data_IF_613842553864
#
_entry.id   IF_613842553864
#
_cell.length_a   1.000
_cell.length_b   1.000
_cell.length_c   1.000
_cell.angle_alpha   90.00
_cell.angle_beta   90.00
_cell.angle_gamma   90.00
#
_symmetry.space_group_name_H-M   'P 1'
#
loop_
_entity.id
_entity.type
_entity.pdbx_description
1 polymer ?
#
# COMPACT_ATOMS: atom_id res chain seq x y z
N UNK A 1 45.26 -49.25 15.12
CA UNK A 1 44.41 -47.67 15.33
C UNK A 1 43.48 -47.79 14.20
N UNK A 2 42.28 -47.56 14.69
CA UNK A 2 41.16 -47.51 13.84
C UNK A 2 40.82 -46.35 13.77
N UNK A 3 41.23 -45.06 12.20
CA UNK A 3 41.20 -44.13 11.77
C UNK A 3 39.44 -44.03 11.89
N UNK A 4 39.38 -43.13 12.73
CA UNK A 4 37.65 -42.45 13.01
C UNK A 4 37.24 -42.04 11.30
N UNK A 5 36.46 -42.04 10.37
CA UNK A 5 36.35 -40.85 9.14
C UNK A 5 35.20 -40.09 10.17
N UNK A 6 35.58 -39.09 9.95
CA UNK A 6 34.74 -38.06 10.67
C UNK A 6 33.77 -37.60 9.38
N UNK A 7 32.45 -38.61 9.51
CA UNK A 7 31.28 -38.43 8.07
C UNK A 7 30.96 -36.63 8.50
N UNK A 8 30.96 -35.58 7.74
CA UNK A 8 30.43 -34.17 7.59
C UNK A 8 29.46 -34.32 7.16
N UNK A 9 28.33 -34.59 7.90
CA UNK A 9 27.14 -34.62 7.33
C UNK A 9 26.85 -32.78 6.34
N UNK A 10 27.19 -33.14 5.18
CA UNK A 10 26.17 -31.30 4.76
C UNK A 10 24.54 -31.99 4.46
N UNK A 11 24.32 -30.99 5.50
CA UNK A 11 22.41 -30.85 5.17
C UNK A 11 22.46 -30.48 3.41
N UNK A 12 21.17 -31.56 2.95
CA UNK A 12 20.83 -31.56 1.95
C UNK A 12 20.06 -30.12 1.71
N UNK A 13 20.37 -29.18 1.54
CA UNK A 13 20.04 -27.62 1.28
C UNK A 13 18.73 -28.22 0.35
N UNK A 14 17.42 -27.69 0.62
CA UNK A 14 16.26 -27.91 -0.44
C UNK A 14 15.62 -26.58 -0.98
N UNK A 15 16.03 -26.42 -1.93
CA UNK A 15 15.35 -25.61 -2.77
C UNK A 15 16.38 -24.03 -2.49
N UNK A 16 15.81 -22.85 -3.24
CA UNK A 16 16.58 -21.52 -2.66
C UNK A 16 15.65 -20.53 -2.29
N UNK A 17 15.60 -19.94 -1.15
CA UNK A 17 14.59 -18.54 -0.52
C UNK A 17 13.97 -18.02 -1.96
N UNK A 18 14.49 -18.05 -3.56
CA UNK A 18 14.41 -16.91 -4.15
C UNK A 18 15.07 -15.58 -4.11
N UNK A 19 14.43 -14.57 -5.46
CA UNK A 19 15.19 -13.30 -4.89
C UNK A 19 13.81 -12.23 -4.71
N UNK A 20 14.28 -10.91 -3.83
CA UNK A 20 13.34 -10.31 -3.80
C UNK A 20 12.94 -9.44 -5.12
N UNK A 21 12.05 -9.51 -5.83
CA UNK A 21 11.82 -8.83 -6.77
C UNK A 21 11.27 -6.92 -6.61
N UNK A 22 11.91 -6.09 -7.42
CA UNK A 22 10.80 -4.88 -7.29
C UNK A 22 9.59 -4.82 -7.34
N UNK A 23 8.71 -4.12 -5.96
CA UNK A 23 7.29 -4.65 -6.05
C UNK A 23 6.40 -5.47 -5.06
N UNK A 24 7.76 -6.80 -5.04
CA UNK A 24 7.38 -7.37 -3.51
C UNK A 24 6.88 -6.64 -2.45
N UNK A 25 5.98 -6.80 -1.63
CA UNK A 25 6.21 -6.62 -0.35
C UNK A 25 7.19 -7.52 0.46
N UNK A 26 7.69 -6.53 1.18
CA UNK A 26 9.09 -7.19 1.76
C UNK A 26 8.20 -8.29 3.00
N UNK A 27 7.12 -8.21 3.51
CA UNK A 27 6.83 -9.73 4.44
C UNK A 27 6.35 -10.78 3.41
N UNK A 28 6.22 -10.49 2.01
CA UNK A 28 5.81 -12.05 1.33
C UNK A 28 7.51 -12.60 1.11
N UNK A 29 8.53 -11.61 0.93
CA UNK A 29 9.71 -12.28 1.30
C UNK A 29 10.30 -12.81 2.03
N UNK A 30 10.36 -12.03 2.91
CA UNK A 30 10.38 -12.56 4.78
C UNK A 30 9.51 -14.23 5.02
N UNK A 31 8.35 -13.91 4.85
CA UNK A 31 7.75 -15.51 4.68
C UNK A 31 8.10 -16.60 4.05
N UNK A 32 8.88 -16.43 2.74
CA UNK A 32 9.34 -17.17 1.88
C UNK A 32 10.61 -17.80 2.92
N UNK A 33 11.64 -16.24 3.04
CA UNK A 33 12.92 -16.56 4.03
C UNK A 33 12.66 -17.57 4.95
N UNK A 34 11.57 -17.12 5.63
CA UNK A 34 11.37 -18.30 7.15
C UNK A 34 11.20 -19.66 6.49
N UNK A 35 10.34 -19.86 6.34
CA UNK A 35 9.50 -21.45 5.33
C UNK A 35 11.03 -21.59 4.90
N UNK A 36 11.97 -21.15 4.11
CA UNK A 36 13.22 -22.05 3.87
C UNK A 36 13.96 -21.97 4.77
N UNK A 37 13.63 -21.32 6.12
CA UNK A 37 15.47 -21.81 6.97
C UNK A 37 14.49 -22.76 8.11
N UNK A 38 13.18 -22.65 8.05
CA UNK A 38 12.37 -23.68 8.87
C UNK A 38 12.70 -25.07 8.25
N UNK A 39 12.53 -25.24 6.80
CA UNK A 39 12.54 -26.55 5.58
C UNK A 39 13.94 -27.10 6.21
N UNK A 40 14.74 -26.43 5.73
CA UNK A 40 16.25 -26.77 5.79
C UNK A 40 17.14 -26.68 7.30
N UNK A 41 15.85 -26.94 8.45
CA UNK A 41 16.31 -26.29 10.11
C UNK A 41 17.65 -25.97 10.62
N UNK A 42 17.94 -24.85 9.53
CA UNK A 42 18.67 -23.52 9.53
C UNK A 42 18.54 -22.89 11.25
N UNK A 43 19.25 -23.10 12.17
CA UNK A 43 18.56 -21.71 13.36
C UNK A 43 19.97 -21.03 13.52
N UNK A 44 20.89 -21.26 13.29
CA UNK A 44 22.27 -20.91 13.46
C UNK A 44 21.67 -19.17 12.95
N UNK A 45 22.44 -17.80 13.57
CA UNK A 45 22.03 -16.75 13.14
C UNK A 45 23.23 -16.31 12.27
N UNK A 46 24.65 -16.55 12.16
CA UNK A 46 25.24 -16.30 11.58
C UNK A 46 25.06 -17.04 10.23
N UNK A 47 24.21 -18.03 9.91
CA UNK A 47 24.14 -18.85 8.88
C UNK A 47 22.35 -18.05 8.29
N UNK A 48 21.48 -17.78 8.87
CA UNK A 48 20.70 -17.47 8.74
C UNK A 48 20.99 -15.68 7.94
N UNK A 49 21.97 -15.09 8.69
CA UNK A 49 22.53 -13.79 8.54
C UNK A 49 23.41 -13.88 6.62
N UNK A 50 24.05 -14.71 6.59
CA UNK A 50 25.05 -15.16 5.18
C UNK A 50 23.80 -15.60 4.28
N UNK A 51 22.66 -16.42 4.36
CA UNK A 51 21.86 -16.56 3.42
C UNK A 51 20.87 -14.89 2.90
N UNK A 52 20.84 -14.58 4.09
CA UNK A 52 20.01 -13.27 3.41
C UNK A 52 20.52 -11.99 3.28
N UNK A 53 21.89 -12.31 3.47
CA UNK A 53 22.79 -10.37 3.31
C UNK A 53 22.71 -10.00 2.22
N UNK A 54 21.64 -9.18 1.67
CA UNK A 54 21.43 -8.47 0.31
C UNK A 54 23.19 -7.25 0.52
N UNK A 55 23.39 -6.94 -1.02
CA UNK A 55 24.32 -6.42 -1.02
C UNK A 55 23.93 -4.04 -0.58
N UNK A 56 22.42 -4.07 -0.39
CA UNK A 56 22.47 -2.68 0.10
C UNK A 56 22.13 -2.93 1.85
N UNK A 57 22.81 -3.86 2.39
CA UNK A 57 22.80 -3.67 3.72
C UNK A 57 23.80 -3.40 4.60
N UNK A 58 23.53 -2.40 5.32
CA UNK A 58 25.17 -1.56 5.74
C UNK A 58 24.72 -2.48 7.56
N UNK A 59 26.08 -2.98 7.82
CA UNK A 59 27.30 -3.20 7.39
C UNK A 59 27.66 -4.07 6.28
N UNK A 60 28.93 -3.50 5.53
CA UNK A 60 29.42 -4.04 4.50
C UNK A 60 29.79 -5.96 4.86
N UNK A 61 30.54 -6.13 6.13
CA UNK A 61 30.45 -7.55 6.39
C UNK A 61 29.49 -7.97 7.07
N UNK A 62 29.26 -9.32 6.71
CA UNK A 62 28.10 -10.29 7.79
C UNK A 62 28.52 -10.98 8.92
N UNK A 63 29.60 -10.24 9.20
CA UNK A 63 29.92 -11.24 10.83
C UNK A 63 29.64 -10.41 11.96
N UNK A 64 29.76 -9.03 11.88
CA UNK A 64 29.35 -8.37 12.91
C UNK A 64 28.16 -7.81 13.30
N UNK A 65 26.83 -8.16 12.72
CA UNK A 65 25.45 -7.87 12.99
C UNK A 65 24.91 -9.23 12.84
N UNK A 66 23.37 -9.11 13.75
CA UNK A 66 22.89 -10.32 14.37
C UNK A 66 21.53 -9.86 13.50
N UNK A 67 20.94 -11.07 13.00
CA UNK A 67 19.86 -11.31 11.68
C UNK A 67 18.90 -9.94 12.06
N UNK A 68 18.16 -10.23 13.29
CA UNK A 68 17.57 -9.37 13.92
C UNK A 68 17.71 -7.68 13.69
N UNK A 69 18.99 -7.51 13.77
CA UNK A 69 19.25 -5.80 13.44
C UNK A 69 19.19 -6.10 11.97
N UNK A 70 19.36 -7.03 11.24
CA UNK A 70 20.00 -7.36 9.46
C UNK A 70 18.36 -6.82 8.99
N UNK A 71 17.68 -7.59 9.47
CA UNK A 71 16.27 -7.94 9.23
C UNK A 71 15.63 -6.28 9.66
N UNK A 72 16.09 -5.72 10.71
CA UNK A 72 15.07 -4.49 11.02
C UNK A 72 15.74 -3.10 9.80
N UNK A 73 16.91 -3.16 9.75
CA UNK A 73 17.53 -2.20 9.16
C UNK A 73 17.37 -2.31 7.60
N UNK A 74 17.39 -3.81 6.67
CA UNK A 74 16.48 -3.86 5.45
C UNK A 74 14.84 -3.27 5.52
N UNK A 75 14.14 -4.20 6.52
CA UNK A 75 12.35 -3.46 6.47
C UNK A 75 12.57 -2.08 6.43
N UNK A 76 13.37 -1.58 7.00
CA UNK A 76 13.22 0.19 7.01
C UNK A 76 13.52 0.71 5.92
N UNK A 77 14.77 -0.29 5.52
CA UNK A 77 15.09 0.79 3.70
C UNK A 77 14.40 0.29 2.36
N UNK A 78 13.38 -1.25 2.98
CA UNK A 78 12.17 -1.65 1.95
C UNK A 78 11.48 -1.03 2.04
N UNK A 79 10.95 -0.87 3.28
CA UNK A 79 9.85 0.56 3.72
C UNK A 79 10.14 1.93 2.99
N UNK A 80 11.07 2.80 2.80
CA UNK A 80 11.63 3.57 2.38
C UNK A 80 11.33 3.54 0.76
N UNK A 81 11.75 2.34 0.09
CA UNK A 81 11.56 2.81 -1.22
C UNK A 81 10.13 2.23 -2.01
N UNK A 82 9.88 2.02 -0.70
CA UNK A 82 7.95 1.42 -1.31
C UNK A 82 7.23 3.26 -0.83
N UNK A 83 7.80 4.20 -2.00
CA UNK A 83 7.61 5.75 -1.67
C UNK A 83 5.91 5.90 -2.24
N UNK A 84 4.78 6.01 -1.39
CA UNK A 84 3.89 5.95 -1.29
C UNK A 84 3.51 7.12 -2.55
N UNK A 85 4.59 8.17 -3.37
CA UNK A 85 4.37 9.53 -3.96
C UNK A 85 3.90 8.44 -5.27
N UNK A 86 4.13 7.26 -5.64
CA UNK A 86 3.69 6.99 -6.95
C UNK A 86 2.45 6.61 -7.21
N UNK A 87 1.59 5.72 -5.76
CA UNK A 87 0.51 5.58 -5.57
C UNK A 87 -0.21 6.54 -5.25
N UNK A 88 -0.27 7.74 -4.64
CA UNK A 88 -0.83 9.17 -4.21
C UNK A 88 -0.57 9.92 -5.49
N UNK A 89 0.18 9.89 -5.98
CA UNK A 89 0.18 10.57 -7.73
C UNK A 89 -1.23 10.02 -8.22
N UNK A 90 -1.36 8.53 -8.52
CA UNK A 90 -2.63 8.37 -9.32
C UNK A 90 -3.79 8.56 -8.54
N UNK A 91 -3.50 8.34 -7.06
CA UNK A 91 -5.08 8.53 -6.42
C UNK A 91 -5.59 9.66 -6.07
N UNK A 92 -4.94 11.29 -6.51
CA UNK A 92 -5.21 12.63 -6.03
C UNK A 92 -5.33 12.94 -7.69
N UNK A 93 -4.67 12.47 -8.55
CA UNK A 93 -5.14 12.70 -10.32
C UNK A 93 -6.33 11.76 -10.18
N UNK A 94 -6.65 11.06 -9.83
CA UNK A 94 -8.27 9.95 -10.15
C UNK A 94 -9.08 10.64 -10.49
N UNK A 95 -9.89 10.58 -12.00
CA UNK A 95 -11.45 11.69 -12.01
C UNK A 95 -12.21 10.27 -12.50
N UNK A 96 -13.59 10.36 -11.96
CA UNK A 96 -14.53 9.30 -12.75
C UNK A 96 -14.26 9.36 -14.09
N UNK A 97 -14.40 8.34 -14.92
CA UNK A 97 -14.12 8.26 -16.02
C UNK A 97 -15.88 8.02 -16.88
N UNK A 98 -15.88 8.20 -18.24
CA UNK A 98 -17.14 8.57 -18.59
C UNK A 98 -17.27 6.85 -18.55
N UNK A 99 -18.58 6.73 -18.33
CA UNK A 99 -19.57 5.51 -18.32
C UNK A 99 -19.71 5.11 -17.14
N UNK A 100 -18.37 5.34 -15.97
CA UNK A 100 -18.49 4.88 -14.66
C UNK A 100 -19.43 5.49 -13.67
N UNK A 101 -20.09 4.45 -13.29
CA UNK A 101 -21.10 4.63 -12.16
C UNK A 101 -20.42 4.66 -10.98
N UNK A 102 -21.12 5.45 -10.25
CA UNK A 102 -20.80 6.37 -8.72
C UNK A 102 -20.44 4.96 -7.52
N UNK A 103 -20.95 3.94 -7.64
CA UNK A 103 -20.36 2.56 -7.17
C UNK A 103 -18.89 2.27 -7.67
N UNK A 104 -18.82 1.75 -9.05
CA UNK A 104 -17.95 1.60 -9.42
C UNK A 104 -16.63 2.86 -9.23
N UNK A 105 -16.65 4.03 -9.70
CA UNK A 105 -16.13 4.89 -8.80
C UNK A 105 -15.41 5.20 -7.23
N UNK A 106 -16.28 4.65 -6.70
CA UNK A 106 -16.33 4.16 -5.17
C UNK A 106 -15.77 3.14 -4.55
N UNK A 107 -16.08 2.15 -5.52
CA UNK A 107 -14.79 1.05 -5.44
C UNK A 107 -13.66 1.01 -5.90
N UNK A 108 -13.26 2.03 -6.85
CA UNK A 108 -11.74 2.35 -7.61
C UNK A 108 -10.63 3.16 -6.88
N UNK A 109 -11.81 4.41 -6.60
CA UNK A 109 -10.43 5.17 -5.38
C UNK A 109 -10.44 4.22 -4.26
N UNK A 110 -11.45 3.66 -3.19
CA UNK A 110 -10.76 2.48 -2.29
C UNK A 110 -9.82 1.57 -2.74
N UNK A 111 -10.06 1.17 -3.69
CA UNK A 111 -8.69 0.06 -4.51
C UNK A 111 -7.34 1.13 -4.28
N UNK A 112 -7.64 2.27 -5.38
CA UNK A 112 -6.35 2.94 -5.43
C UNK A 112 -5.71 3.63 -3.92
N UNK A 113 -6.34 4.60 -2.69
CA UNK A 113 -6.56 4.54 -1.40
C UNK A 113 -5.60 3.37 -0.51
N UNK A 114 -6.19 2.24 -0.76
CA UNK A 114 -5.32 1.12 -0.11
C UNK A 114 -3.89 0.96 -0.07
N UNK A 115 -3.31 1.52 -1.60
CA UNK A 115 -1.89 1.76 -1.87
C UNK A 115 -1.21 2.96 -1.27
N UNK A 116 -1.95 3.92 -0.83
CA UNK A 116 -0.88 5.25 -0.29
C UNK A 116 -0.47 5.26 1.28
N UNK A 117 -1.07 4.08 2.04
CA UNK A 117 -0.56 4.36 3.71
C UNK A 117 -0.92 5.61 4.16
N UNK A 118 -2.51 5.93 4.04
CA UNK A 118 -2.84 6.97 5.03
C UNK A 118 -3.41 6.22 6.15
N UNK A 119 -3.56 5.35 6.60
CA UNK A 119 -3.54 5.40 8.15
C UNK A 119 -4.70 6.04 8.47
N UNK A 120 -4.86 6.62 9.71
CA UNK A 120 -5.93 7.56 10.28
C UNK A 120 -6.36 8.55 9.09
N UNK A 121 -6.06 9.04 8.36
CA UNK A 121 -6.38 9.85 8.06
C UNK A 121 -7.29 8.98 5.97
N UNK A 122 -7.29 8.09 5.87
CA UNK A 122 -8.05 7.50 5.29
C UNK A 122 -9.61 7.87 4.31
N UNK A 123 -10.18 7.89 5.69
CA UNK A 123 -11.91 7.82 5.55
C UNK A 123 -11.71 9.22 4.80
N UNK A 124 -11.08 9.93 5.44
CA UNK A 124 -11.21 11.54 4.95
C UNK A 124 -10.61 12.07 3.74
N UNK A 125 -9.63 11.33 3.61
CA UNK A 125 -8.91 11.63 2.13
C UNK A 125 -9.93 10.99 1.04
N UNK A 126 -10.59 9.45 1.07
CA UNK A 126 -11.11 9.15 0.25
C UNK A 126 -12.67 9.79 -0.03
N UNK A 127 -13.38 10.25 1.03
CA UNK A 127 -14.20 10.93 0.73
C UNK A 127 -13.85 12.44 0.03
N UNK A 128 -12.64 13.35 0.32
CA UNK A 128 -12.53 14.47 -0.23
C UNK A 128 -12.28 14.27 -1.91
N UNK A 129 -11.83 13.25 -2.17
CA UNK A 129 -11.52 12.61 -3.37
C UNK A 129 -12.41 11.75 -4.07
N UNK A 130 -13.58 11.24 -3.70
CA UNK A 130 -14.43 11.03 -3.96
C UNK A 130 -15.22 11.79 -4.61
N UNK A 131 -15.81 13.16 -3.81
CA UNK A 131 -16.26 14.62 -4.66
C UNK A 131 -15.72 15.05 -5.45
N UNK A 132 -14.86 15.45 -5.28
CA UNK A 132 -13.38 17.09 -5.94
C UNK A 132 -13.44 15.86 -7.22
N UNK A 133 -13.20 14.24 -7.70
CA UNK A 133 -13.15 13.54 -8.50
C UNK A 133 -14.73 13.11 -9.44
N UNK A 134 -15.31 13.02 -8.27
CA UNK A 134 -16.66 13.28 -9.39
C UNK A 134 -16.89 13.97 -10.55
N UNK A 135 -17.25 13.22 -11.50
CA UNK A 135 -17.63 13.84 -12.92
C UNK A 135 -18.69 14.83 -12.69
N UNK A 136 -19.00 16.24 -13.14
CA UNK A 136 -19.55 17.09 -13.10
C UNK A 136 -20.93 16.83 -13.24
N UNK A 137 -22.04 17.32 -12.51
CA UNK A 137 -23.39 17.04 -12.67
C UNK A 137 -24.01 17.35 -11.02
N UNK A 138 -25.75 16.66 -11.51
CA UNK A 138 -26.35 16.94 -10.12
C UNK A 138 -25.74 16.99 -8.88
N UNK A 139 -25.48 15.35 -9.16
CA UNK A 139 -24.74 14.49 -7.99
C UNK A 139 -23.29 15.14 -7.16
N UNK A 140 -22.40 15.63 -8.04
CA UNK A 140 -21.61 16.12 -7.68
C UNK A 140 -21.57 17.33 -7.01
N UNK A 141 -23.06 18.53 -7.57
CA UNK A 141 -23.30 19.59 -7.29
C UNK A 141 -23.77 19.19 -5.23
N UNK A 142 -24.88 18.76 -5.69
CA UNK A 142 -25.69 18.39 -4.08
C UNK A 142 -24.02 17.88 -3.33
N UNK A 143 -23.54 17.05 -3.56
CA UNK A 143 -23.01 16.80 -2.34
C UNK A 143 -21.61 17.39 -2.23
N UNK A 144 -21.26 18.96 -2.82
CA UNK A 144 -21.01 20.18 -2.29
C UNK A 144 -21.48 20.93 -1.78
N UNK A 145 -22.85 20.71 -1.59
CA UNK A 145 -23.73 21.69 -0.86
C UNK A 145 -24.28 20.70 0.25
N UNK A 146 -23.53 19.73 0.65
CA UNK A 146 -23.62 18.99 1.82
C UNK A 146 -23.02 19.12 3.18
N UNK A 147 -23.32 18.99 4.12
CA UNK A 147 -22.52 19.13 5.45
C UNK A 147 -21.73 18.08 5.50
N UNK A 148 -20.27 18.32 5.91
CA UNK A 148 -19.00 16.90 5.29
C UNK A 148 -19.22 16.07 6.89
N UNK A 149 -19.99 16.29 7.76
CA UNK A 149 -20.31 15.82 8.90
C UNK A 149 -21.19 15.11 9.07
N UNK A 150 -22.14 15.53 8.13
CA UNK A 150 -23.06 14.53 8.27
C UNK A 150 -23.32 12.94 6.61
N UNK A 151 -22.35 13.52 5.88
CA UNK A 151 -22.62 12.57 4.42
C UNK A 151 -20.85 11.86 5.69
N UNK A 152 -21.77 10.60 6.41
CA UNK A 152 -20.59 9.31 6.11
C UNK A 152 -20.87 8.62 5.19
N UNK A 153 -19.61 9.73 4.07
CA UNK A 153 -19.53 8.99 2.72
C UNK A 153 -18.37 7.71 2.71
N UNK A 154 -18.81 6.63 3.16
CA UNK A 154 -19.04 5.67 3.16
C UNK A 154 -18.38 4.71 1.96
N UNK A 155 -19.55 4.38 1.35
CA UNK A 155 -20.38 3.81 0.50
C UNK A 155 -21.23 5.16 -0.78
N UNK A 156 -21.55 4.28 -1.66
CA UNK A 156 -21.85 4.92 -2.75
C UNK A 156 -23.67 5.11 -2.70
N UNK A 157 -23.92 3.96 -1.93
CA UNK A 157 -25.69 3.96 -1.30
C UNK A 157 -25.78 5.28 -0.79
N UNK A 158 -25.05 5.60 -0.07
CA UNK A 158 -25.55 7.19 0.77
C UNK A 158 -25.36 8.34 -0.23
N UNK A 159 -24.67 8.63 -1.37
CA UNK A 159 -24.49 9.34 -2.48
C UNK A 159 -25.67 9.69 -3.36
N UNK A 160 -26.04 8.45 -3.60
CA UNK A 160 -27.22 7.83 -4.32
C UNK A 160 -28.31 8.89 -3.64
N UNK A 161 -28.77 8.11 -2.34
CA UNK A 161 -29.41 8.87 -1.22
C UNK A 161 -29.34 10.46 -1.57
N UNK A 162 -28.47 11.03 -1.26
CA UNK A 162 -28.40 12.54 -1.76
C UNK A 162 -28.44 12.96 -3.09
N UNK A 163 -28.30 12.28 -4.42
CA UNK A 163 -28.89 12.90 -5.08
C UNK A 163 -30.42 12.08 -5.66
N UNK A 164 -30.91 11.87 -4.62
CA UNK A 164 -32.48 11.90 -4.90
C UNK A 164 -33.41 12.68 -4.17
N UNK A 165 -32.83 13.36 -3.32
CA UNK A 165 -33.28 14.51 -2.35
C UNK A 165 -33.82 15.39 -3.01
N UNK A 166 -34.72 16.38 -3.76
CA UNK A 166 -34.94 17.74 -4.34
C UNK A 166 -34.85 18.64 -3.94
N UNK A 167 -34.56 18.92 -1.97
CA UNK A 167 -35.21 20.18 -1.19
C UNK A 167 -34.05 20.76 -1.17
N UNK A 168 -33.11 21.24 -1.93
CA UNK A 168 -31.90 22.17 -1.60
C UNK A 168 -32.14 23.24 -2.56
N UNK A 169 -32.66 23.41 -3.44
CA UNK A 169 -33.09 24.64 -4.64
C UNK A 169 -33.31 25.83 -4.62
N UNK A 170 -32.88 26.57 -2.88
CA UNK A 170 -33.13 27.60 -2.04
C UNK A 170 -32.14 27.74 -0.90
N UNK A 171 -30.86 27.87 -1.70
CA UNK A 171 -29.71 29.40 -1.33
C UNK A 171 -28.08 28.85 -1.91
N UNK A 172 -28.12 29.89 -3.46
CA UNK A 172 -26.91 30.22 -3.80
C UNK A 172 -26.01 31.14 -3.11
N UNK A 173 -25.20 31.05 -2.82
CA UNK A 173 -23.84 31.36 -3.56
C UNK A 173 -22.96 31.05 -3.75
N UNK A 174 -22.64 30.00 -5.03
CA UNK A 174 -20.95 29.58 -4.86
C UNK A 174 -20.78 30.35 -6.01
N UNK A 175 -20.63 31.57 -6.57
CA UNK A 175 -19.71 31.45 -8.26
C UNK A 175 -18.57 31.54 -8.09
N UNK A 176 -17.70 30.38 -7.97
CA UNK A 176 -16.64 30.41 -8.22
C UNK A 176 -15.91 30.21 -9.55
N UNK A 177 -15.24 31.60 -9.84
CA UNK A 177 -14.71 32.44 -11.26
C UNK A 177 -14.11 31.41 -11.87
N UNK A 178 -14.54 30.25 -12.86
CA UNK A 178 -13.92 29.33 -13.83
C UNK A 178 -13.30 30.69 -14.68
N UNK A 179 -12.51 31.38 -14.46
CA UNK A 179 -11.60 32.06 -15.65
C UNK A 179 -9.99 32.04 -15.60
N UNK A 180 -9.61 31.61 -16.65
CA UNK A 180 -8.26 31.36 -17.09
C UNK A 180 -7.52 30.29 -16.09
N UNK A 181 -7.22 29.19 -17.48
CA UNK A 181 -6.20 28.71 -17.96
C UNK A 181 -5.94 28.45 -18.81
N UNK A 182 -5.66 28.63 -20.02
CA UNK A 182 -5.46 27.92 -21.65
C UNK A 182 -3.97 26.91 -21.55
#
# INVERSE_FOLDING_TARGET
MLSKCIIMNFNQVIGSPGTFEIGMHITIFESKLTNFFLSNTIKNNIQKTAIYYHPLSVPSTPNDVEYDTLMKSLNKYFKLIQSYFVARYTFYKAKQIQDESVCQWDARIKNLASKCGFSSELTTVIRDIFVVGMDSGPIQDNLLEEDPSRVGMQNCDDCLKVSQNPQKSIISPMEMTRKTMD
#
